data_IF_553692064021
#
_entry.id   IF_553692064021
#
_cell.length_a   1.000
_cell.length_b   1.000
_cell.length_c   1.000
_cell.angle_alpha   90.00
_cell.angle_beta   90.00
_cell.angle_gamma   90.00
#
_symmetry.space_group_name_H-M   'P 1'
#
loop_
_entity.id
_entity.type
_entity.pdbx_description
1 polymer ?
#
# COMPACT_ATOMS: atom_id res chain seq x y z
N UNK A 1 58.23 44.67 8.38
CA UNK A 1 58.59 44.79 9.92
C UNK A 1 57.64 43.26 10.80
N UNK A 2 57.95 42.69 10.56
CA UNK A 2 58.39 41.65 12.19
C UNK A 2 57.13 42.27 13.15
N UNK A 3 56.45 41.35 13.82
CA UNK A 3 56.49 40.03 13.78
C UNK A 3 56.46 39.63 15.48
N UNK A 4 54.94 39.71 16.40
CA UNK A 4 55.64 39.02 17.62
C UNK A 4 53.75 39.12 17.83
N UNK A 5 53.17 37.35 17.81
CA UNK A 5 54.09 36.54 18.38
C UNK A 5 53.14 35.92 19.85
N UNK A 6 51.65 34.74 20.56
CA UNK A 6 51.74 34.31 21.33
C UNK A 6 50.87 33.00 20.85
N UNK A 7 52.02 32.14 21.15
CA UNK A 7 51.36 30.96 21.02
C UNK A 7 50.72 30.18 22.31
N UNK A 8 49.10 29.33 22.04
CA UNK A 8 48.77 29.10 22.90
C UNK A 8 48.18 27.50 23.06
N UNK A 9 49.09 26.29 23.44
CA UNK A 9 48.97 25.19 23.87
C UNK A 9 47.72 24.39 23.17
N UNK A 10 47.72 24.25 23.06
CA UNK A 10 46.89 21.90 22.98
C UNK A 10 47.64 21.19 23.81
N UNK A 11 46.71 21.46 25.49
CA UNK A 11 47.12 20.47 26.86
C UNK A 11 45.97 21.44 27.66
N UNK A 12 44.70 21.50 27.27
CA UNK A 12 43.95 21.38 28.18
C UNK A 12 42.44 21.15 28.26
N UNK A 13 42.38 19.64 27.55
CA UNK A 13 40.94 18.74 27.95
C UNK A 13 41.51 17.47 28.16
N UNK A 14 42.18 17.44 28.96
CA UNK A 14 42.08 15.84 29.59
C UNK A 14 42.37 16.47 31.38
N UNK A 15 41.02 15.90 31.77
CA UNK A 15 40.57 16.04 33.14
C UNK A 15 39.36 15.60 33.08
N UNK A 16 38.93 14.46 33.21
CA UNK A 16 37.46 13.85 33.62
C UNK A 16 37.65 12.26 33.64
N UNK A 17 38.05 11.31 34.69
CA UNK A 17 38.11 10.02 34.79
C UNK A 17 36.37 9.72 34.97
N UNK A 18 35.75 8.85 34.34
CA UNK A 18 34.61 7.98 34.01
C UNK A 18 34.52 6.75 33.11
N UNK A 19 35.54 6.38 33.31
CA UNK A 19 35.31 4.78 33.17
C UNK A 19 34.19 3.92 34.35
N UNK A 20 33.27 3.95 33.97
CA UNK A 20 32.35 3.41 34.34
C UNK A 20 31.41 2.46 33.94
N UNK A 21 31.75 1.16 33.99
CA UNK A 21 31.35 -0.39 33.92
C UNK A 21 30.09 0.06 32.61
N UNK A 22 30.54 -0.43 31.59
CA UNK A 22 29.48 -1.04 30.89
C UNK A 22 29.41 -2.49 32.04
N UNK A 23 28.36 -2.75 32.82
CA UNK A 23 27.56 -4.30 32.91
C UNK A 23 26.47 -4.23 33.85
N UNK A 24 25.32 -3.35 33.92
CA UNK A 24 24.76 -2.89 34.78
C UNK A 24 23.62 -3.25 33.95
N UNK A 25 22.92 -4.66 33.69
CA UNK A 25 21.69 -5.26 33.11
C UNK A 25 20.95 -5.57 34.43
N UNK A 26 19.99 -4.77 34.83
CA UNK A 26 18.81 -4.54 35.43
C UNK A 26 17.77 -5.56 34.79
N UNK A 27 18.11 -7.14 34.14
CA UNK A 27 16.76 -8.06 34.23
C UNK A 27 15.55 -8.01 35.02
N UNK A 28 14.19 -8.09 34.78
CA UNK A 28 13.01 -8.43 35.14
C UNK A 28 12.21 -7.23 35.08
N UNK A 29 12.40 -6.48 34.02
CA UNK A 29 10.59 -5.51 34.07
C UNK A 29 10.01 -6.17 33.12
N UNK A 30 8.84 -6.63 33.77
CA UNK A 30 7.87 -7.10 32.16
C UNK A 30 7.48 -6.03 31.01
N UNK A 31 8.13 -5.97 29.96
CA UNK A 31 8.42 -4.76 28.81
C UNK A 31 6.70 -5.05 28.37
N UNK A 32 6.20 -3.50 28.41
CA UNK A 32 4.99 -3.89 27.36
C UNK A 32 5.41 -3.91 26.06
N UNK A 33 4.00 -4.59 25.17
CA UNK A 33 4.68 -4.70 23.59
C UNK A 33 5.44 -3.45 23.01
N UNK A 34 4.59 -2.53 23.35
CA UNK A 34 5.28 -1.10 22.91
C UNK A 34 6.65 -0.69 23.08
N UNK A 35 7.11 -0.88 24.74
CA UNK A 35 8.59 -0.86 24.87
C UNK A 35 9.44 -1.80 23.86
N UNK A 36 8.97 -3.23 23.79
CA UNK A 36 9.75 -4.23 22.84
C UNK A 36 9.79 -3.61 21.40
N UNK A 37 8.47 -2.92 21.11
CA UNK A 37 8.26 -2.52 19.19
C UNK A 37 9.72 -1.00 19.13
N UNK A 38 9.71 -0.31 20.70
CA UNK A 38 10.57 0.75 20.49
C UNK A 38 12.09 0.45 20.31
N UNK A 39 12.33 -0.70 21.20
CA UNK A 39 13.55 -1.16 21.54
C UNK A 39 14.23 -1.89 19.85
N UNK A 40 12.50 -2.76 19.24
CA UNK A 40 13.41 -3.57 17.99
C UNK A 40 13.81 -2.04 16.51
N UNK A 41 13.16 -0.77 16.61
CA UNK A 41 13.12 -0.21 15.88
C UNK A 41 14.44 0.77 17.29
N UNK A 42 14.93 0.81 17.45
CA UNK A 42 16.48 1.42 18.26
C UNK A 42 17.63 0.24 17.26
N UNK A 43 17.71 -0.57 16.63
CA UNK A 43 18.53 -1.11 16.12
C UNK A 43 19.33 -0.68 15.16
N UNK A 44 20.46 0.07 15.59
CA UNK A 44 21.88 1.12 14.61
C UNK A 44 21.76 0.43 13.37
N UNK A 45 21.75 1.76 12.47
CA UNK A 45 22.29 1.57 10.88
C UNK A 45 23.31 2.78 11.29
N UNK A 46 24.46 2.59 11.20
CA UNK A 46 25.47 2.64 11.15
C UNK A 46 25.58 4.28 10.05
N UNK A 47 25.23 5.75 11.08
CA UNK A 47 25.57 6.79 10.53
C UNK A 47 23.70 7.63 10.63
N UNK A 48 23.00 7.14 11.12
CA UNK A 48 21.76 7.30 11.09
C UNK A 48 21.67 8.05 12.60
N UNK A 49 21.40 9.13 12.79
CA UNK A 49 21.02 10.24 13.90
C UNK A 49 19.91 9.31 14.27
N UNK A 50 20.03 9.17 16.19
CA UNK A 50 18.61 8.61 16.89
C UNK A 50 17.64 9.71 17.20
N UNK A 51 16.35 9.55 17.27
CA UNK A 51 15.61 10.18 17.84
C UNK A 51 16.00 11.05 19.33
N UNK A 52 16.46 10.06 20.15
CA UNK A 52 17.17 10.39 21.63
C UNK A 52 18.45 11.51 21.48
N UNK A 53 18.87 11.19 20.38
CA UNK A 53 19.90 12.58 19.49
C UNK A 53 19.68 13.93 19.80
N UNK A 54 18.24 13.70 19.42
CA UNK A 54 17.68 15.43 19.58
C UNK A 54 17.08 15.92 20.88
N UNK A 55 16.77 14.98 21.95
CA UNK A 55 16.75 14.75 22.92
C UNK A 55 16.94 16.25 24.09
N UNK A 56 18.11 16.09 24.10
CA UNK A 56 18.93 17.87 25.01
C UNK A 56 18.35 18.97 24.12
N UNK A 57 18.37 18.56 22.83
CA UNK A 57 17.80 19.79 22.41
C UNK A 57 16.11 20.37 22.55
N UNK A 58 15.66 19.39 22.52
CA UNK A 58 14.11 19.50 23.27
C UNK A 58 14.08 20.00 24.59
N UNK A 59 15.17 19.49 25.66
CA UNK A 59 15.36 19.79 26.74
C UNK A 59 15.82 21.09 26.51
N UNK A 60 16.33 21.90 25.97
CA UNK A 60 17.35 23.22 26.17
C UNK A 60 16.23 23.88 26.19
N UNK A 61 15.53 24.02 24.68
CA UNK A 61 14.32 24.43 24.45
C UNK A 61 13.02 24.79 25.05
N UNK A 62 12.91 23.62 26.01
CA UNK A 62 12.04 23.32 27.22
C UNK A 62 11.80 24.42 28.49
N UNK A 63 13.32 24.29 28.76
CA UNK A 63 14.43 25.12 29.91
C UNK A 63 14.33 26.44 29.29
N UNK A 64 14.61 27.02 28.29
CA UNK A 64 14.62 28.27 27.49
C UNK A 64 12.92 28.82 27.56
N UNK A 65 12.06 28.62 26.92
CA UNK A 65 10.88 28.55 27.50
C UNK A 65 10.09 28.44 28.30
N UNK A 66 10.76 27.81 29.24
CA UNK A 66 10.01 28.04 31.14
C UNK A 66 10.74 29.24 31.78
N UNK A 67 11.94 30.07 31.11
CA UNK A 67 12.83 30.90 31.41
C UNK A 67 12.69 31.81 30.71
N UNK A 68 12.00 32.35 30.10
CA UNK A 68 11.77 33.44 29.11
C UNK A 68 10.20 33.91 29.25
N UNK A 69 9.44 34.33 30.22
CA UNK A 69 7.92 34.34 30.13
C UNK A 69 7.40 35.79 29.57
N UNK A 70 8.42 36.58 28.28
CA UNK A 70 7.78 37.14 27.91
C UNK A 70 7.63 36.26 26.30
N UNK A 71 8.76 35.26 26.53
CA UNK A 71 8.34 34.05 25.22
C UNK A 71 7.15 33.43 25.43
N UNK A 72 6.68 32.72 26.42
CA UNK A 72 5.79 32.43 26.42
C UNK A 72 4.16 33.21 26.82
N UNK A 73 4.47 34.51 26.94
CA UNK A 73 3.29 35.13 27.01
C UNK A 73 3.44 36.09 25.20
N UNK A 74 4.04 35.73 24.71
CA UNK A 74 4.10 35.95 23.08
C UNK A 74 3.48 35.39 22.46
N UNK A 75 3.60 33.75 22.97
CA UNK A 75 3.64 32.73 22.07
C UNK A 75 1.85 32.61 22.24
N UNK A 76 1.45 32.46 24.00
CA UNK A 76 0.24 32.83 24.41
C UNK A 76 -0.43 33.37 24.06
N UNK A 77 0.13 35.22 23.39
CA UNK A 77 -0.85 36.14 23.25
C UNK A 77 -1.48 35.72 21.72
N UNK A 78 -0.24 34.88 20.70
CA UNK A 78 -0.43 34.47 19.20
C UNK A 78 -1.44 33.15 19.46
N UNK A 79 -1.17 32.54 20.80
CA UNK A 79 -2.19 30.99 20.79
C UNK A 79 -3.84 31.82 21.12
N UNK A 80 -3.42 32.93 21.84
CA UNK A 80 -4.85 33.54 22.32
C UNK A 80 -6.01 34.13 21.16
N UNK A 81 -5.08 34.71 20.54
CA UNK A 81 -5.98 35.16 19.37
C UNK A 81 -6.05 33.93 18.42
N UNK A 82 -5.60 32.48 18.68
CA UNK A 82 -6.18 31.71 18.64
C UNK A 82 -7.07 30.59 19.43
N UNK A 83 -7.57 31.63 20.44
CA UNK A 83 -8.73 31.40 20.88
C UNK A 83 -10.08 30.93 19.95
N UNK A 84 -10.13 29.93 19.14
CA UNK A 84 -11.00 29.33 18.68
C UNK A 84 -13.06 29.62 19.46
N UNK A 85 -12.89 30.25 19.68
CA UNK A 85 -14.45 30.75 20.24
C UNK A 85 -15.43 31.36 19.45
N UNK A 86 -16.03 30.83 18.72
CA UNK A 86 -17.27 31.08 18.37
C UNK A 86 -16.92 32.26 16.79
N UNK A 87 -15.79 31.96 16.09
CA UNK A 87 -15.66 32.46 14.15
C UNK A 87 -14.98 31.53 13.40
N UNK A 88 -16.21 30.21 12.95
CA UNK A 88 -16.12 29.81 12.42
C UNK A 88 -16.47 30.07 11.27
N UNK A 89 -15.92 31.40 10.40
CA UNK A 89 -16.32 32.15 9.46
C UNK A 89 -15.72 33.02 8.81
N UNK A 90 -14.29 33.17 8.62
CA UNK A 90 -13.64 33.41 7.48
C UNK A 90 -12.05 32.92 7.87
N UNK A 91 -11.77 31.65 8.06
CA UNK A 91 -10.46 31.23 7.55
C UNK A 91 -10.84 30.48 6.39
N UNK A 92 -9.74 30.62 5.45
CA UNK A 92 -9.83 30.14 4.09
C UNK A 92 -9.52 28.80 4.02
N UNK A 93 -9.38 27.69 4.88
CA UNK A 93 -8.97 26.46 5.00
C UNK A 93 -9.83 25.77 3.82
N UNK A 94 -8.58 24.83 3.55
CA UNK A 94 -8.82 23.60 2.63
C UNK A 94 -9.99 23.05 3.20
N UNK A 95 -11.12 22.92 2.55
CA UNK A 95 -12.81 21.81 2.78
C UNK A 95 -12.05 21.00 4.10
N UNK A 96 -10.90 19.77 3.89
CA UNK A 96 -10.18 19.11 4.34
C UNK A 96 -9.76 19.49 5.84
N UNK A 97 -9.15 20.93 5.73
CA UNK A 97 -8.63 20.89 7.12
C UNK A 97 -9.31 21.72 8.09
N UNK A 98 -10.56 22.30 7.53
CA UNK A 98 -11.41 22.56 8.60
C UNK A 98 -12.44 21.58 8.90
N UNK A 99 -12.91 20.30 8.21
CA UNK A 99 -13.34 19.40 8.66
C UNK A 99 -12.54 18.47 9.70
N UNK A 100 -11.03 18.71 8.97
CA UNK A 100 -10.02 17.88 10.59
C UNK A 100 -10.40 19.01 11.62
N UNK A 101 -10.12 19.66 11.87
CA UNK A 101 -10.52 21.14 13.06
C UNK A 101 -11.75 20.37 13.18
N UNK A 102 -13.42 20.49 13.13
CA UNK A 102 -14.28 19.95 13.38
C UNK A 102 -14.52 18.81 13.83
N UNK A 103 -13.69 18.08 13.41
CA UNK A 103 -13.87 16.53 14.08
C UNK A 103 -12.61 16.44 15.22
N UNK A 104 -11.71 16.89 15.31
CA UNK A 104 -10.78 17.00 16.47
C UNK A 104 -11.74 17.83 17.70
N UNK A 105 -12.08 18.83 17.46
CA UNK A 105 -12.83 19.54 18.28
C UNK A 105 -14.14 18.38 18.78
N UNK A 106 -15.22 18.05 18.02
CA UNK A 106 -16.24 17.33 18.24
C UNK A 106 -15.56 16.01 19.14
N UNK A 107 -14.66 15.14 18.81
CA UNK A 107 -14.06 13.99 19.76
C UNK A 107 -13.33 14.48 20.49
N UNK A 108 -13.13 15.72 21.50
CA UNK A 108 -12.15 16.17 21.96
C UNK A 108 -13.51 16.37 23.16
N UNK A 109 -14.55 16.76 22.66
CA UNK A 109 -15.60 17.12 24.31
C UNK A 109 -16.39 15.35 24.26
N UNK A 110 -16.20 14.50 23.67
CA UNK A 110 -16.51 13.38 23.97
C UNK A 110 -16.14 12.62 25.01
N UNK A 111 -16.44 12.48 26.00
CA UNK A 111 -16.16 11.77 27.46
C UNK A 111 -15.91 10.38 26.86
N UNK A 112 -15.54 9.50 27.04
CA UNK A 112 -14.90 7.83 26.79
C UNK A 112 -14.80 7.31 25.55
N UNK A 113 -13.86 7.48 24.78
CA UNK A 113 -13.18 6.26 23.59
C UNK A 113 -14.52 6.35 22.48
N UNK A 114 -15.63 7.40 22.75
CA UNK A 114 -16.33 7.19 21.50
C UNK A 114 -16.14 8.47 20.27
N UNK A 115 -15.07 8.17 19.49
CA UNK A 115 -14.92 8.94 18.90
C UNK A 115 -15.43 8.57 17.48
N UNK A 116 -16.07 9.40 16.65
CA UNK A 116 -16.73 9.31 15.55
C UNK A 116 -16.09 10.50 14.40
N UNK A 117 -15.85 9.77 13.21
CA UNK A 117 -15.17 9.72 12.09
C UNK A 117 -16.27 9.83 10.88
N UNK A 118 -16.62 11.00 10.49
CA UNK A 118 -17.39 11.37 8.79
C UNK A 118 -16.66 10.64 7.90
N UNK A 119 -17.37 10.19 6.93
CA UNK A 119 -17.11 9.45 5.67
C UNK A 119 -15.92 9.69 4.79
N UNK A 120 -15.53 11.53 4.68
CA UNK A 120 -14.32 12.10 3.94
C UNK A 120 -13.08 11.86 5.06
N UNK A 121 -13.26 12.00 6.31
CA UNK A 121 -12.15 11.81 7.29
C UNK A 121 -11.58 10.34 6.93
N UNK A 122 -12.22 9.69 7.11
CA UNK A 122 -12.18 7.45 6.77
C UNK A 122 -11.15 7.76 5.71
N UNK A 123 -12.10 8.22 4.82
CA UNK A 123 -11.51 7.82 3.00
C UNK A 123 -10.38 9.16 3.25
N UNK A 124 -10.16 10.25 3.83
CA UNK A 124 -8.66 10.40 3.02
C UNK A 124 -7.88 9.93 4.00
N UNK A 125 -8.19 9.01 5.58
CA UNK A 125 -7.41 8.71 6.54
C UNK A 125 -6.89 6.80 5.77
N UNK A 126 -7.87 6.56 4.89
CA UNK A 126 -6.98 5.37 3.89
C UNK A 126 -6.46 5.41 2.96
N UNK A 127 -6.57 6.68 2.11
CA UNK A 127 -5.73 7.53 1.52
C UNK A 127 -4.12 7.76 2.01
N UNK A 128 -4.37 8.32 2.86
CA UNK A 128 -3.01 8.85 3.87
C UNK A 128 -2.16 7.41 4.37
N UNK A 129 -3.06 6.32 4.83
CA UNK A 129 -2.37 5.10 4.91
C UNK A 129 -2.19 4.29 3.86
N UNK A 130 -2.53 4.30 2.54
CA UNK A 130 -2.27 3.51 1.91
C UNK A 130 -1.09 4.20 1.13
N UNK A 131 -1.03 5.57 0.70
CA UNK A 131 0.22 6.70 0.28
C UNK A 131 1.32 6.19 1.21
N UNK A 132 1.23 7.01 2.04
CA UNK A 132 2.30 6.95 3.24
C UNK A 132 2.57 5.89 4.14
N UNK A 133 1.38 4.74 3.96
CA UNK A 133 1.95 3.61 4.74
C UNK A 133 1.76 3.99 6.16
N UNK A 134 2.02 2.81 7.59
CA UNK A 134 1.39 2.82 8.55
C UNK A 134 2.21 3.66 9.38
N UNK A 135 3.80 3.77 8.73
CA UNK A 135 4.31 4.89 9.85
C UNK A 135 4.57 5.89 9.54
N UNK A 136 4.00 6.71 8.92
CA UNK A 136 3.20 7.81 8.17
C UNK A 136 1.93 8.23 8.73
N UNK A 137 1.36 7.35 8.95
CA UNK A 137 -0.20 7.49 9.82
C UNK A 137 -0.08 7.26 11.20
N UNK A 138 0.42 6.39 11.60
CA UNK A 138 0.90 6.22 13.16
C UNK A 138 1.81 7.88 13.48
N UNK A 139 2.46 8.24 12.97
CA UNK A 139 3.13 9.64 13.32
C UNK A 139 2.38 10.79 13.05
N UNK A 140 1.45 11.02 12.30
CA UNK A 140 0.84 11.99 11.84
C UNK A 140 -0.76 12.08 13.57
N UNK A 141 -1.15 10.56 13.56
CA UNK A 141 -2.12 10.54 14.24
C UNK A 141 -1.60 10.83 15.92
N UNK A 142 -0.53 10.70 16.20
CA UNK A 142 0.17 10.92 17.46
C UNK A 142 0.52 12.41 17.63
N UNK A 143 0.88 12.92 16.62
CA UNK A 143 0.70 14.66 16.47
C UNK A 143 -0.73 15.40 16.29
N UNK A 144 -1.40 14.53 15.99
CA UNK A 144 -2.89 15.52 15.46
C UNK A 144 -3.67 14.74 16.39
N UNK A 145 -4.11 14.69 17.70
CA UNK A 145 -4.67 14.30 18.98
C UNK A 145 -6.33 14.16 17.96
N UNK A 146 -7.15 13.10 18.01
CA UNK A 146 -8.24 13.11 17.66
C UNK A 146 -9.30 13.36 16.43
N UNK A 147 -8.61 14.13 16.01
CA UNK A 147 -9.21 14.03 13.76
C UNK A 147 -9.15 12.89 13.43
N UNK A 148 -8.06 11.65 13.26
CA UNK A 148 -7.72 10.71 12.82
C UNK A 148 -7.65 9.24 13.67
N UNK A 149 -8.99 8.73 12.95
CA UNK A 149 -9.01 7.15 13.37
C UNK A 149 -7.63 6.46 13.35
N UNK A 150 -8.16 5.64 14.59
CA UNK A 150 -6.94 4.34 15.02
C UNK A 150 -6.59 3.87 13.80
N UNK A 151 -5.62 2.88 14.09
CA UNK A 151 -4.98 1.61 12.71
C UNK A 151 -6.38 0.34 12.50
N UNK A 152 -6.39 -0.08 13.74
CA UNK A 152 -7.97 -0.97 13.51
C UNK A 152 -9.18 -0.28 13.17
N UNK A 153 -9.76 1.05 13.20
CA UNK A 153 -10.51 1.35 12.43
C UNK A 153 -9.75 1.63 10.87
N UNK A 154 -8.80 2.14 10.76
CA UNK A 154 -8.39 2.70 9.26
C UNK A 154 -8.39 0.85 8.50
N UNK A 155 -7.83 -0.44 8.83
CA UNK A 155 -7.65 -1.65 8.98
C UNK A 155 -8.67 -2.11 8.77
N UNK A 156 -9.90 -1.78 9.49
CA UNK A 156 -11.70 -2.38 9.21
C UNK A 156 -11.88 -1.40 7.70
N UNK A 157 -12.07 -0.68 8.12
CA UNK A 157 -12.42 0.60 6.85
C UNK A 157 -11.80 -0.19 5.19
N UNK A 158 -10.69 -0.59 5.33
CA UNK A 158 -9.66 -1.12 3.81
C UNK A 158 -10.94 -2.59 3.93
N UNK A 159 -10.98 -3.16 4.96
CA UNK A 159 -11.33 -4.51 4.51
C UNK A 159 -12.91 -4.31 3.96
N UNK A 160 -13.49 -3.34 4.32
CA UNK A 160 -14.80 -3.14 4.43
C UNK A 160 -14.79 -2.18 3.01
N UNK A 161 -14.19 -1.36 2.23
CA UNK A 161 -14.14 -0.22 1.41
C UNK A 161 -13.93 -1.23 0.22
N UNK A 162 -13.16 -2.22 -0.40
CA UNK A 162 -12.61 -2.95 -1.11
C UNK A 162 -13.40 -4.32 -1.19
N UNK A 163 -13.92 -4.61 -2.18
CA UNK A 163 -14.33 -6.14 -2.63
C UNK A 163 -13.53 -7.28 -2.20
N UNK A 164 -13.25 -8.18 -1.20
CA UNK A 164 -12.30 -8.78 -0.86
C UNK A 164 -12.02 -9.74 -2.64
N UNK A 165 -10.90 -9.41 -2.97
CA UNK A 165 -9.78 -9.80 -3.73
C UNK A 165 -9.66 -11.03 -3.71
N UNK A 166 -10.05 -12.24 -4.14
CA UNK A 166 -9.71 -13.71 -3.92
C UNK A 166 -8.78 -14.04 -5.42
N UNK A 167 -8.30 -15.25 -5.34
CA UNK A 167 -6.99 -15.42 -6.04
C UNK A 167 -7.51 -16.44 -7.04
N UNK A 168 -7.15 -16.18 -8.13
CA UNK A 168 -7.56 -16.44 -9.51
C UNK A 168 -8.86 -16.39 -10.35
N UNK A 169 -9.98 -15.64 -9.29
CA UNK A 169 -11.31 -15.04 -9.64
C UNK A 169 -11.30 -14.09 -10.16
N UNK A 170 -11.43 -14.01 -11.62
CA UNK A 170 -11.89 -12.71 -12.77
C UNK A 170 -13.08 -11.85 -12.42
N UNK A 171 -12.86 -10.48 -11.99
CA UNK A 171 -13.22 -9.30 -11.53
C UNK A 171 -14.05 -8.69 -13.10
N UNK A 172 -14.93 -9.11 -13.50
CA UNK A 172 -15.41 -8.78 -14.69
C UNK A 172 -16.46 -7.78 -14.27
N UNK A 173 -17.59 -7.59 -13.59
CA UNK A 173 -18.66 -7.34 -13.26
C UNK A 173 -18.21 -5.79 -12.88
N UNK A 174 -17.03 -6.22 -11.33
CA UNK A 174 -16.16 -5.14 -10.75
C UNK A 174 -15.61 -3.57 -11.50
N UNK A 175 -15.08 -4.37 -12.94
CA UNK A 175 -14.36 -3.94 -13.93
C UNK A 175 -15.13 -2.98 -14.80
N UNK A 176 -16.66 -3.33 -15.13
CA UNK A 176 -17.35 -2.52 -15.55
C UNK A 176 -18.02 -1.55 -14.79
N UNK A 177 -18.51 -1.46 -13.34
CA UNK A 177 -19.10 -0.86 -12.17
C UNK A 177 -17.23 0.25 -12.31
N UNK A 178 -16.17 -0.45 -12.54
CA UNK A 178 -14.81 0.96 -12.47
C UNK A 178 -14.98 2.18 -13.25
N UNK A 179 -15.39 1.11 -14.69
CA UNK A 179 -15.37 2.43 -15.71
C UNK A 179 -16.70 3.15 -16.01
N UNK A 180 -17.93 2.66 -15.36
CA UNK A 180 -19.19 3.30 -15.21
C UNK A 180 -18.97 4.44 -13.95
N UNK A 181 -18.51 4.13 -13.19
CA UNK A 181 -18.23 4.92 -11.67
C UNK A 181 -17.25 6.40 -12.02
N UNK A 182 -16.00 5.92 -12.51
CA UNK A 182 -14.90 6.99 -13.09
C UNK A 182 -15.31 7.77 -14.59
N UNK A 183 -16.33 7.79 -15.52
CA UNK A 183 -16.85 7.97 -16.50
C UNK A 183 -15.70 7.71 -17.28
N UNK A 184 -15.29 6.32 -18.11
CA UNK A 184 -14.26 5.70 -18.72
C UNK A 184 -15.39 5.01 -19.27
N UNK A 185 -14.42 4.98 -20.74
CA UNK A 185 -14.64 4.30 -21.77
C UNK A 185 -14.74 2.64 -21.69
N UNK A 186 -15.70 2.29 -22.06
CA UNK A 186 -16.28 0.96 -21.90
C UNK A 186 -15.18 0.32 -22.72
N UNK A 187 -13.95 0.59 -23.50
CA UNK A 187 -12.79 0.10 -24.26
C UNK A 187 -11.47 -0.46 -23.53
N UNK A 188 -11.05 -1.27 -23.77
CA UNK A 188 -9.49 -1.91 -22.79
C UNK A 188 -9.00 -2.85 -23.62
N UNK A 189 -7.39 -2.18 -23.07
CA UNK A 189 -6.26 -3.21 -23.69
C UNK A 189 -6.44 -4.12 -22.53
N UNK A 190 -6.13 -5.36 -22.73
CA UNK A 190 -5.79 -6.52 -21.92
C UNK A 190 -3.99 -6.42 -21.69
N UNK A 191 -3.71 -6.39 -20.85
CA UNK A 191 -2.23 -6.72 -20.40
C UNK A 191 -1.60 -8.11 -19.41
N UNK A 192 -1.00 -8.79 -19.91
CA UNK A 192 -0.91 -9.78 -18.60
C UNK A 192 0.78 -10.01 -18.51
N UNK A 193 0.80 -10.51 -17.45
CA UNK A 193 2.67 -10.17 -16.89
C UNK A 193 2.79 -11.39 -15.37
N UNK A 194 4.43 -11.56 -15.27
CA UNK A 194 4.27 -12.58 -13.75
C UNK A 194 5.30 -12.22 -13.59
N UNK A 195 5.53 -11.84 -12.33
CA UNK A 195 6.45 -11.38 -11.19
C UNK A 195 6.73 -12.53 -10.59
N UNK A 196 7.81 -12.59 -10.02
CA UNK A 196 8.58 -13.47 -8.82
C UNK A 196 8.17 -12.94 -8.02
N UNK A 197 7.38 -14.28 -7.44
CA UNK A 197 6.69 -13.82 -5.35
C UNK A 197 7.53 -14.40 -4.50
N UNK A 198 7.61 -14.33 -2.96
CA UNK A 198 7.96 -15.06 -2.11
C UNK A 198 7.36 -16.38 -1.82
N UNK A 199 8.06 -17.49 -1.74
CA UNK A 199 7.67 -18.86 -2.42
C UNK A 199 6.99 -18.98 -1.05
N UNK A 200 5.68 -18.90 -0.18
CA UNK A 200 4.95 -19.14 1.04
C UNK A 200 3.54 -19.48 0.72
N UNK A 201 3.07 -20.88 1.62
CA UNK A 201 1.59 -21.05 1.66
C UNK A 201 1.50 -20.08 3.31
N UNK A 202 -0.25 -19.57 2.70
CA UNK A 202 -0.59 -19.21 3.79
C UNK A 202 -2.34 -19.68 3.45
N UNK A 203 -2.86 -19.58 4.65
CA UNK A 203 -4.55 -19.92 5.07
C UNK A 203 -5.25 -18.90 4.27
N UNK A 204 -6.16 -18.97 4.14
CA UNK A 204 -7.34 -17.50 3.69
C UNK A 204 -8.35 -18.32 4.40
N UNK A 205 -8.62 -17.72 5.79
CA UNK A 205 -9.98 -17.75 6.24
C UNK A 205 -10.71 -17.59 5.94
N UNK A 206 -11.04 -16.38 4.65
CA UNK A 206 -12.29 -15.84 3.98
C UNK A 206 -12.89 -17.30 2.70
N UNK A 207 -11.50 -17.69 2.18
CA UNK A 207 -12.01 -18.35 1.11
C UNK A 207 -11.80 -19.91 1.65
N UNK A 208 -11.63 -20.14 2.92
CA UNK A 208 -11.29 -21.45 3.69
C UNK A 208 -10.50 -22.59 2.20
N UNK A 209 -9.32 -21.52 1.93
CA UNK A 209 -8.61 -22.37 1.25
C UNK A 209 -6.91 -22.17 1.35
N UNK A 210 -5.89 -22.91 1.07
CA UNK A 210 -4.64 -22.97 1.35
C UNK A 210 -4.10 -22.57 0.19
N UNK A 211 -3.84 -20.51 0.59
CA UNK A 211 -3.26 -19.95 -0.62
C UNK A 211 -1.39 -20.08 -0.79
N UNK A 212 -0.79 -19.98 -1.91
CA UNK A 212 0.40 -20.30 -2.16
C UNK A 212 0.74 -21.12 -3.06
N UNK A 213 0.60 -22.31 -2.54
CA UNK A 213 0.31 -23.32 -4.17
C UNK A 213 0.64 -22.98 -5.91
N UNK A 214 0.99 -23.79 -6.79
CA UNK A 214 0.34 -23.52 -8.21
C UNK A 214 -0.87 -23.88 -8.26
N UNK A 215 -2.00 -22.48 -8.94
CA UNK A 215 -3.35 -22.96 -9.20
C UNK A 215 -3.15 -23.88 -10.55
N UNK A 216 -3.46 -25.03 -10.79
CA UNK A 216 -4.29 -25.72 -11.81
C UNK A 216 -4.99 -24.55 -12.38
N UNK A 217 -4.43 -24.94 -14.00
CA UNK A 217 -5.23 -23.86 -15.44
C UNK A 217 -6.17 -24.93 -15.36
N UNK A 218 -7.63 -24.53 -15.86
CA UNK A 218 -8.26 -25.48 -16.35
C UNK A 218 -8.33 -25.73 -17.89
N UNK A 219 -8.95 -26.37 -18.39
CA UNK A 219 -8.87 -26.21 -20.40
C UNK A 219 -8.73 -25.18 -20.95
N UNK A 220 -9.93 -24.06 -20.67
CA UNK A 220 -10.11 -23.18 -20.88
C UNK A 220 -8.53 -22.22 -20.48
N UNK A 221 -7.95 -22.58 -19.86
CA UNK A 221 -6.21 -21.62 -19.48
C UNK A 221 -6.81 -20.84 -18.34
N UNK A 222 -8.09 -20.82 -17.79
CA UNK A 222 -7.95 -20.22 -16.31
C UNK A 222 -8.06 -20.48 -15.13
N UNK A 223 -7.71 -20.00 -14.41
CA UNK A 223 -7.25 -20.69 -12.81
C UNK A 223 -8.25 -21.26 -12.25
N UNK A 224 -8.46 -22.49 -12.07
CA UNK A 224 -8.97 -23.61 -11.47
C UNK A 224 -9.09 -22.68 -9.66
N UNK A 225 -10.58 -22.22 -9.77
CA UNK A 225 -10.59 -21.80 -8.14
C UNK A 225 -10.79 -22.06 -7.27
N UNK A 226 -10.15 -22.39 -5.94
CA UNK A 226 -10.70 -23.17 -4.81
C UNK A 226 -10.48 -24.57 -5.15
N UNK A 227 -8.83 -24.73 -5.53
CA UNK A 227 -8.75 -26.29 -5.62
C UNK A 227 -7.67 -26.25 -4.28
N UNK A 228 -7.05 -26.01 -3.62
CA UNK A 228 -6.62 -25.83 -2.40
C UNK A 228 -7.52 -26.14 -0.86
N UNK A 229 -9.03 -26.48 -0.84
CA UNK A 229 -9.83 -26.55 0.25
C UNK A 229 -8.77 -26.60 1.38
N UNK A 230 -8.88 -26.17 2.77
CA UNK A 230 -8.56 -26.19 3.96
C UNK A 230 -9.80 -27.37 4.63
N UNK A 231 -10.34 -28.16 4.36
CA UNK A 231 -11.54 -28.80 5.35
C UNK A 231 -11.04 -29.86 6.67
N UNK A 232 -9.52 -29.70 6.76
CA UNK A 232 -9.17 -30.28 7.70
C UNK A 232 -7.65 -30.02 7.64
N UNK A 233 -7.03 -30.24 9.16
CA UNK A 233 -5.47 -30.39 9.68
C UNK A 233 -5.04 -30.98 8.48
N UNK A 234 -5.41 -33.09 8.64
CA UNK A 234 -4.38 -33.61 7.89
C UNK A 234 -5.04 -32.97 6.13
N UNK A 235 -5.69 -32.39 5.76
CA UNK A 235 -5.58 -31.99 4.38
C UNK A 235 -4.99 -30.80 3.94
N UNK A 236 -4.70 -30.49 5.15
CA UNK A 236 -3.92 -28.93 5.19
C UNK A 236 -2.70 -29.03 4.95
N UNK A 237 -2.26 -30.35 5.77
CA UNK A 237 -1.19 -30.97 5.86
C UNK A 237 -0.62 -31.80 4.37
N UNK A 238 -1.23 -32.42 3.84
CA UNK A 238 -1.33 -32.92 2.58
C UNK A 238 -0.98 -31.66 1.47
N UNK A 239 -1.47 -30.99 1.61
CA UNK A 239 -1.14 -29.86 0.25
C UNK A 239 0.31 -29.08 0.89
N UNK A 240 1.04 -29.26 1.71
CA UNK A 240 1.85 -28.34 2.54
C UNK A 240 3.12 -29.53 2.10
N UNK A 241 2.91 -31.06 1.69
CA UNK A 241 3.47 -31.98 1.99
C UNK A 241 4.11 -32.36 0.28
N UNK A 242 2.77 -32.28 -0.58
CA UNK A 242 2.52 -32.96 -2.19
C UNK A 242 2.64 -31.35 -2.74
N UNK A 243 1.75 -30.22 -2.54
CA UNK A 243 1.55 -29.20 -3.04
C UNK A 243 2.75 -28.42 -3.52
N UNK A 244 3.12 -27.97 -4.88
CA UNK A 244 3.96 -26.95 -5.42
C UNK A 244 3.69 -25.97 -5.01
N UNK A 245 4.79 -24.76 -4.34
CA UNK A 245 4.58 -23.64 -3.83
C UNK A 245 4.74 -22.86 -5.67
N UNK A 246 3.83 -21.79 -5.64
CA UNK A 246 4.39 -21.02 -6.44
C UNK A 246 5.59 -20.02 -6.47
N UNK A 247 5.95 -19.53 -7.78
CA UNK A 247 7.15 -18.68 -7.60
C UNK A 247 6.89 -17.57 -8.29
N UNK A 248 5.98 -17.43 -9.03
CA UNK A 248 5.48 -16.48 -10.00
C UNK A 248 4.04 -15.57 -9.28
N UNK A 249 3.79 -14.54 -9.39
CA UNK A 249 2.28 -14.26 -9.25
C UNK A 249 1.73 -13.52 -10.93
N UNK A 250 1.43 -14.17 -11.18
CA UNK A 250 0.36 -13.76 -12.80
C UNK A 250 -0.56 -13.25 -12.32
N UNK A 251 -0.52 -11.60 -12.93
CA UNK A 251 -1.29 -10.39 -12.97
C UNK A 251 -1.60 -10.27 -14.74
N UNK A 252 -3.51 -9.89 -14.73
CA UNK A 252 -3.99 -9.79 -15.72
C UNK A 252 -4.36 -8.21 -14.94
N UNK A 253 -3.98 -7.08 -16.23
CA UNK A 253 -4.75 -5.97 -16.05
C UNK A 253 -5.61 -5.68 -17.47
N UNK A 254 -6.66 -4.56 -16.78
CA UNK A 254 -7.37 -3.96 -17.76
C UNK A 254 -6.93 -2.40 -17.53
N UNK A 255 -6.22 -1.64 -18.98
CA UNK A 255 -6.00 -0.16 -19.21
C UNK A 255 -7.33 0.04 -19.66
N UNK A 256 -8.02 1.08 -19.28
CA UNK A 256 -9.24 1.90 -19.95
C UNK A 256 -8.76 2.73 -21.03
N UNK A 257 -8.86 3.15 -22.32
CA UNK A 257 -8.46 3.51 -23.47
C UNK A 257 -8.86 5.02 -23.38
N UNK A 258 -8.39 5.62 -22.02
CA UNK A 258 -8.75 7.33 -21.38
C UNK A 258 -7.07 7.69 -20.72
N UNK A 259 -6.30 8.95 -21.65
CA UNK A 259 -5.23 9.12 -20.82
C UNK A 259 -5.28 9.36 -19.48
N UNK A 260 -3.69 9.05 -18.80
CA UNK A 260 -4.26 9.33 -17.34
C UNK A 260 -5.45 8.07 -16.07
N UNK A 261 -5.70 7.34 -16.77
CA UNK A 261 -6.90 6.73 -16.46
C UNK A 261 -5.85 5.63 -15.83
N UNK A 262 -6.78 5.30 -14.52
CA UNK A 262 -5.99 3.95 -13.54
C UNK A 262 -5.91 2.68 -14.26
N UNK A 263 -5.58 1.39 -14.42
CA UNK A 263 -5.64 0.43 -14.26
C UNK A 263 -6.58 0.02 -13.52
N UNK A 264 -6.98 -1.44 -14.28
CA UNK A 264 -7.96 -2.13 -13.18
C UNK A 264 -6.82 -4.00 -13.11
N UNK A 265 -7.10 -4.60 -11.73
CA UNK A 265 -6.46 -5.49 -11.83
C UNK A 265 -7.76 -6.82 -11.53
N UNK A 266 -7.27 -7.37 -12.71
CA UNK A 266 -8.88 -8.33 -13.47
C UNK A 266 -9.18 -9.51 -13.11
N UNK A 267 -7.79 -10.13 -12.95
CA UNK A 267 -7.17 -11.25 -11.74
C UNK A 267 -5.35 -11.15 -11.43
N UNK A 268 -5.42 -12.10 -10.41
CA UNK A 268 -3.84 -12.44 -10.00
C UNK A 268 -3.76 -13.91 -9.55
N UNK A 269 -3.12 -14.71 -9.90
CA UNK A 269 -3.12 -15.94 -9.30
C UNK A 269 -1.63 -16.33 -9.64
N UNK A 270 -1.06 -17.43 -8.29
CA UNK A 270 0.18 -17.91 -8.02
C UNK A 270 0.28 -19.14 -9.51
N UNK A 271 1.54 -18.80 -9.74
CA UNK A 271 1.77 -19.56 -11.10
C UNK A 271 3.35 -20.36 -10.80
N UNK A 272 4.18 -21.58 -11.33
CA UNK A 272 5.17 -21.47 -11.45
C UNK A 272 5.59 -21.07 -12.79
N UNK A 273 4.94 -20.88 -13.50
CA UNK A 273 5.00 -20.28 -15.23
C UNK A 273 5.24 -21.32 -16.40
N UNK A 274 4.51 -22.28 -15.92
CA UNK A 274 4.76 -23.36 -16.91
C UNK A 274 3.65 -24.03 -17.84
N UNK A 275 2.56 -22.84 -17.65
CA UNK A 275 1.74 -23.27 -18.83
C UNK A 275 2.15 -23.08 -20.02
N UNK A 276 1.59 -23.31 -20.79
CA UNK A 276 1.94 -23.11 -22.03
C UNK A 276 1.30 -22.14 -23.18
N UNK A 277 1.07 -22.03 -24.58
CA UNK A 277 0.93 -20.71 -25.46
C UNK A 277 -0.48 -21.08 -25.96
N UNK A 278 -1.09 -22.30 -25.43
CA UNK A 278 -2.37 -22.69 -25.97
C UNK A 278 -3.20 -22.31 -25.12
N UNK A 279 -2.65 -22.80 -23.23
CA UNK A 279 -3.44 -22.05 -22.38
C UNK A 279 -3.65 -20.72 -22.12
N UNK A 280 -2.64 -20.09 -22.71
CA UNK A 280 -2.98 -18.47 -22.76
C UNK A 280 -3.62 -18.27 -24.10
N UNK A 281 -3.76 -18.67 -24.68
CA UNK A 281 -4.75 -18.19 -26.17
C UNK A 281 -6.17 -18.63 -25.81
N UNK A 282 -6.49 -19.86 -25.32
CA UNK A 282 -7.84 -20.01 -24.39
C UNK A 282 -8.06 -19.42 -23.16
N UNK A 283 -7.54 -18.64 -22.57
CA UNK A 283 -7.67 -17.99 -21.89
C UNK A 283 -7.88 -16.44 -22.26
N UNK A 284 -6.89 -16.05 -22.88
CA UNK A 284 -7.56 -14.50 -23.94
C UNK A 284 -9.03 -14.80 -24.78
N UNK A 285 -9.45 -15.34 -25.32
CA UNK A 285 -10.45 -16.22 -25.74
C UNK A 285 -11.73 -16.40 -24.80
N UNK A 286 -11.37 -16.51 -23.72
CA UNK A 286 -12.37 -16.57 -22.70
C UNK A 286 -12.21 -15.19 -22.14
N UNK A 287 -11.48 -14.32 -21.63
CA UNK A 287 -11.76 -13.00 -21.32
C UNK A 287 -12.20 -12.16 -22.42
N UNK A 288 -11.73 -12.55 -23.32
CA UNK A 288 -13.21 -11.91 -24.59
C UNK A 288 -13.82 -11.78 -24.56
N UNK A 289 -14.53 -12.88 -24.53
CA UNK A 289 -16.24 -13.67 -25.03
C UNK A 289 -16.95 -13.21 -23.40
N UNK A 290 -16.06 -13.09 -22.28
CA UNK A 290 -17.07 -12.63 -20.97
C UNK A 290 -16.84 -10.53 -21.03
N UNK A 291 -15.91 -10.40 -21.48
CA UNK A 291 -15.95 -9.07 -21.39
C UNK A 291 -16.81 -8.20 -22.55
N UNK A 292 -16.88 -8.78 -23.66
CA UNK A 292 -18.03 -8.95 -24.93
C UNK A 292 -19.30 -8.99 -24.16
N UNK A 293 -19.74 -10.24 -23.35
CA UNK A 293 -21.02 -10.36 -22.98
C UNK A 293 -21.77 -9.34 -21.88
N UNK A 294 -20.79 -8.75 -21.10
CA UNK A 294 -21.14 -7.46 -20.37
C UNK A 294 -21.11 -5.53 -20.66
N UNK A 295 -20.56 -5.74 -22.21
CA UNK A 295 -20.49 -4.57 -22.94
C UNK A 295 -19.22 -3.80 -23.44
N UNK A 296 -18.30 -4.59 -22.80
CA UNK A 296 -17.04 -4.32 -23.14
C UNK A 296 -16.41 -4.39 -24.03
N UNK A 297 -15.79 -3.59 -25.05
CA UNK A 297 -14.61 -3.91 -26.18
C UNK A 297 -13.56 -4.27 -25.65
N UNK A 298 -12.91 -5.24 -25.54
CA UNK A 298 -11.41 -5.43 -25.87
C UNK A 298 -10.95 -4.99 -27.03
N UNK A 299 -9.78 -4.26 -27.02
CA UNK A 299 -9.03 -3.27 -28.20
C UNK A 299 -7.61 -4.48 -28.52
N UNK A 300 -6.65 -4.70 -27.69
CA UNK A 300 -5.82 -5.46 -27.65
C UNK A 300 -5.57 -6.35 -26.43
N UNK A 301 -5.18 -7.19 -26.70
CA UNK A 301 -3.76 -8.02 -25.54
C UNK A 301 -2.19 -7.66 -25.92
N UNK A 302 -2.15 -7.20 -24.90
CA UNK A 302 -0.46 -7.34 -24.36
C UNK A 302 -0.29 -8.25 -23.61
N UNK A 303 1.22 -8.33 -23.83
CA UNK A 303 2.04 -9.54 -23.21
C UNK A 303 3.91 -9.28 -23.23
N UNK A 304 4.79 -9.72 -22.26
CA UNK A 304 5.67 -9.79 -22.37
C UNK A 304 6.11 -11.19 -23.85
N UNK A 305 7.67 -10.83 -24.15
CA UNK A 305 8.05 -11.59 -25.41
C UNK A 305 8.62 -12.98 -24.95
N UNK A 306 7.65 -13.45 -23.99
CA UNK A 306 7.96 -14.83 -23.32
C UNK A 306 7.46 -15.69 -24.78
N UNK A 307 8.36 -16.50 -25.40
CA UNK A 307 8.08 -17.30 -26.42
C UNK A 307 6.45 -17.97 -26.00
N UNK A 308 5.99 -18.47 -24.83
CA UNK A 308 4.81 -19.15 -24.88
C UNK A 308 3.62 -17.86 -25.10
N UNK A 309 4.00 -16.80 -24.97
CA UNK A 309 3.18 -15.61 -25.34
C UNK A 309 3.09 -14.68 -26.42
N UNK A 310 4.27 -14.77 -26.80
CA UNK A 310 4.33 -14.88 -28.56
C UNK A 310 3.87 -15.73 -29.76
N UNK A 311 4.02 -17.53 -29.11
CA UNK A 311 3.03 -18.23 -29.92
C UNK A 311 1.71 -18.11 -29.60
N UNK A 312 0.72 -17.85 -28.63
CA UNK A 312 -0.09 -17.58 -28.29
C UNK A 312 -0.77 -15.97 -29.18
N UNK A 313 -0.07 -14.98 -29.38
CA UNK A 313 -0.22 -13.67 -29.75
C UNK A 313 -0.12 -14.37 -31.72
N UNK A 314 1.05 -14.86 -31.82
CA UNK A 314 0.25 -15.64 -33.68
C UNK A 314 -0.79 -15.89 -34.08
N UNK A 315 -1.02 -17.50 -33.00
CA UNK A 315 -2.24 -18.40 -32.48
C UNK A 315 -3.41 -16.90 -33.08
N UNK A 316 -3.50 -15.95 -32.41
CA UNK A 316 -4.85 -14.76 -31.96
C UNK A 316 -4.56 -14.60 -33.61
N UNK A 317 -3.40 -14.19 -34.18
CA UNK A 317 -3.74 -13.09 -35.31
C UNK A 317 -3.98 -13.96 -36.47
N UNK A 318 -3.86 -15.25 -36.94
CA UNK A 318 -4.37 -16.09 -37.76
C UNK A 318 -5.48 -16.51 -37.68
N UNK A 319 -6.38 -16.21 -36.17
CA UNK A 319 -7.83 -16.78 -35.82
C UNK A 319 -8.61 -15.12 -35.98
N UNK A 320 -8.96 -15.22 -37.55
CA UNK A 320 -10.01 -14.40 -37.98
C UNK A 320 -11.32 -13.88 -37.02
N UNK A 321 -11.70 -14.70 -35.60
CA UNK A 321 -12.46 -14.51 -35.02
C UNK A 321 -12.14 -13.36 -34.39
N UNK A 322 -11.29 -13.25 -33.69
CA UNK A 322 -10.97 -11.94 -32.68
C UNK A 322 -10.70 -10.70 -33.25
N UNK A 323 -10.26 -10.50 -34.72
CA UNK A 323 -9.83 -9.56 -35.39
C UNK A 323 -10.93 -8.77 -36.21
N UNK A 324 -11.22 -7.52 -35.66
CA UNK A 324 -11.90 -6.39 -36.63
C UNK A 324 -10.34 -5.65 -36.86
N UNK A 325 -9.55 -6.06 -37.73
CA UNK A 325 -8.36 -5.13 -38.24
C UNK A 325 -9.27 -3.99 -39.22
N UNK A 326 -9.20 -2.98 -38.94
CA UNK A 326 -10.08 -1.75 -39.67
C UNK A 326 -9.41 -1.56 -40.85
N UNK A 327 -9.68 -1.31 -41.44
CA UNK A 327 -9.12 -1.18 -42.84
C UNK A 327 -7.93 0.09 -42.98
N UNK A 328 -8.07 1.11 -42.16
CA UNK A 328 -7.87 1.84 -42.04
C UNK A 328 -5.99 1.92 -41.33
N UNK A 329 -5.78 0.45 -40.69
CA UNK A 329 -4.88 -0.15 -39.68
C UNK A 329 -3.66 -0.31 -40.75
N UNK A 330 -4.35 -1.03 -42.14
CA UNK A 330 -3.07 -1.77 -43.08
C UNK A 330 -2.01 -0.71 -43.59
N UNK A 331 -2.14 0.59 -43.41
CA UNK A 331 -1.17 1.41 -43.51
C UNK A 331 -0.15 1.65 -42.53
N UNK A 332 -0.74 1.04 -41.56
CA UNK A 332 0.58 1.53 -40.51
C UNK A 332 0.84 0.64 -39.72
N UNK A 333 0.22 -1.20 -39.78
CA UNK A 333 0.81 -2.23 -39.64
C UNK A 333 0.94 -3.26 -40.53
N UNK A 334 1.85 -3.85 -41.32
CA UNK A 334 1.92 -4.61 -42.25
C UNK A 334 2.65 -6.18 -41.54
N UNK A 335 1.33 -7.27 -42.33
CA UNK A 335 1.64 -8.20 -41.62
C UNK A 335 2.45 -8.06 -42.62
N UNK A 336 3.45 -9.40 -42.62
CA UNK A 336 4.14 -10.00 -43.25
C UNK A 336 3.38 -11.21 -43.76
N UNK A 337 2.95 -10.93 -44.95
CA UNK A 337 2.61 -12.63 -45.83
C UNK A 337 3.48 -13.93 -45.60
#
# INVERSE_FOLDING_TARGET
MRGHGLNLNANQLNNAPILANIDDCPDKKKYSRSQRIKRGLGRHIEGQSRITCYFPVFNQIELTLKSNQEMIDALTARCGELSISKSAGKFNLSFLLRTLMLTAIQNSERKNHRQRYDEDVKLFSLYLFIVGGRGLYEFLRVNLPNPLPSIRTVERELKTASSPFIEGVFRFEELKDFLIANDLPLKVSISEDGTRIQERFSFDPFSNCVVGPVIPLADNGVPVINSFPATSAAMIANHFKNGKVASTGYAIIAQPLKDGAPFFCLNLFGTDNKFNSEQVYKRWAFIFEKLRKIGIEVICFSSDGDLKLVSAMHSLMFNKKFYVFKAEWSEWFFASA
#
